data_IF_469936727028
#
_entry.id   IF_469936727028
#
_cell.length_a   1.000
_cell.length_b   1.000
_cell.length_c   1.000
_cell.angle_alpha   90.00
_cell.angle_beta   90.00
_cell.angle_gamma   90.00
#
_symmetry.space_group_name_H-M   'P 1'
#
loop_
_entity.id
_entity.type
_entity.pdbx_description
1 polymer ?
#
# COMPACT_ATOMS: atom_id res chain seq x y z
N UNK A 1 -20.05 18.03 17.21
CA UNK A 1 -19.70 16.93 17.38
C UNK A 1 -18.75 16.12 16.95
N UNK A 2 -18.13 15.25 17.88
CA UNK A 2 -16.69 14.27 17.62
C UNK A 2 -16.99 13.48 16.20
N UNK A 3 -16.44 12.67 14.98
CA UNK A 3 -16.47 12.17 14.11
C UNK A 3 -16.35 10.59 14.42
N UNK A 4 -16.17 10.40 15.89
CA UNK A 4 -16.08 9.16 16.19
C UNK A 4 -17.73 8.74 16.43
N UNK A 5 -18.61 9.86 17.17
CA UNK A 5 -19.86 10.04 17.62
C UNK A 5 -21.15 9.89 16.61
N UNK A 6 -20.32 9.95 15.12
CA UNK A 6 -20.84 10.19 14.48
C UNK A 6 -20.99 8.78 13.43
N UNK A 7 -19.82 8.01 13.51
CA UNK A 7 -19.59 6.77 12.73
C UNK A 7 -20.82 5.50 13.93
N UNK A 8 -20.59 5.84 15.29
CA UNK A 8 -21.10 5.02 15.99
C UNK A 8 -22.99 5.35 15.46
N UNK A 9 -23.59 6.42 15.64
CA UNK A 9 -24.89 6.77 15.14
C UNK A 9 -24.67 6.04 13.68
N UNK A 10 -24.24 6.15 12.63
CA UNK A 10 -24.19 5.58 11.31
C UNK A 10 -24.05 3.80 11.19
N UNK A 11 -23.16 3.77 11.76
CA UNK A 11 -23.14 2.22 11.96
C UNK A 11 -24.70 1.32 12.72
N UNK A 12 -25.06 2.00 12.92
CA UNK A 12 -26.42 1.56 13.83
C UNK A 12 -27.79 1.59 12.34
N UNK A 13 -27.23 2.32 11.71
CA UNK A 13 -28.02 2.19 10.40
C UNK A 13 -27.74 1.50 9.24
N UNK A 14 -26.42 1.97 9.11
CA UNK A 14 -25.53 0.86 8.35
C UNK A 14 -24.16 0.22 8.20
N UNK A 15 -23.85 -0.59 8.83
CA UNK A 15 -22.62 -0.86 9.58
C UNK A 15 -21.48 -1.01 7.86
N UNK A 16 -21.48 -0.87 6.73
CA UNK A 16 -20.99 -1.10 5.49
C UNK A 16 -20.18 -0.02 5.53
N UNK A 17 -20.58 1.03 5.97
CA UNK A 17 -19.88 2.91 6.04
C UNK A 17 -19.30 3.00 6.82
N UNK A 18 -19.11 2.65 8.08
CA UNK A 18 -18.23 2.29 9.01
C UNK A 18 -16.91 1.37 8.62
N UNK A 19 -17.05 -0.08 8.42
CA UNK A 19 -16.41 -1.07 8.07
C UNK A 19 -15.61 -0.98 6.79
N UNK A 20 -16.16 0.05 6.05
CA UNK A 20 -16.00 0.84 4.59
C UNK A 20 -13.93 1.31 4.52
N UNK A 21 -13.30 0.35 4.25
CA UNK A 21 -11.71 0.32 4.81
C UNK A 21 -11.19 -0.02 3.06
N UNK A 22 -10.72 1.78 3.14
CA UNK A 22 -10.05 1.44 2.20
C UNK A 22 -8.70 1.33 2.02
N UNK A 23 -8.58 -0.15 1.02
CA UNK A 23 -6.82 -0.77 0.98
C UNK A 23 -6.07 0.88 0.68
N UNK A 24 -5.31 0.85 2.15
CA UNK A 24 -4.36 1.90 2.27
C UNK A 24 -3.12 2.00 1.04
N UNK A 25 -3.24 3.17 0.14
CA UNK A 25 -2.34 3.29 -1.07
C UNK A 25 -0.67 3.51 -0.08
N UNK A 26 -0.21 2.48 -0.45
CA UNK A 26 1.01 2.96 -0.24
C UNK A 26 1.67 3.67 -0.70
N UNK A 27 2.26 5.02 -0.01
CA UNK A 27 2.65 5.55 -0.78
C UNK A 27 4.15 5.41 -0.86
N UNK A 28 4.54 5.18 -1.80
CA UNK A 28 5.99 4.63 -1.63
C UNK A 28 7.60 5.67 -1.86
N UNK A 29 6.75 6.94 -2.21
CA UNK A 29 7.52 8.50 -1.67
C UNK A 29 7.72 8.49 -0.07
N UNK A 30 6.43 8.52 0.69
CA UNK A 30 7.46 8.51 2.12
C UNK A 30 6.94 7.51 2.62
N UNK A 31 6.75 5.66 2.01
CA UNK A 31 7.22 4.89 2.95
C UNK A 31 8.79 4.10 2.72
N UNK A 32 8.91 3.83 4.54
CA UNK A 32 10.11 2.90 4.95
C UNK A 32 9.56 1.70 4.15
N UNK A 33 10.50 1.70 3.25
CA UNK A 33 10.46 -0.43 2.84
C UNK A 33 11.19 -1.46 3.66
N UNK A 34 11.97 -0.90 4.12
CA UNK A 34 12.87 -1.32 5.57
C UNK A 34 11.70 -1.72 6.71
N UNK A 35 10.65 -0.86 6.94
CA UNK A 35 9.62 -1.15 7.85
C UNK A 35 8.31 -2.30 7.41
N UNK A 36 8.13 -2.42 6.21
CA UNK A 36 7.00 -3.35 5.50
C UNK A 36 7.59 -4.86 5.56
N UNK A 37 6.70 -5.49 5.66
CA UNK A 37 6.91 -7.11 5.79
C UNK A 37 7.04 -7.55 4.32
N UNK A 38 7.63 -8.47 3.57
CA UNK A 38 8.26 -9.07 2.35
C UNK A 38 6.72 -9.50 2.09
N UNK A 39 5.12 -9.53 2.64
CA UNK A 39 3.98 -9.43 2.21
C UNK A 39 3.59 -8.09 1.66
N UNK A 40 3.80 -7.44 1.94
CA UNK A 40 3.13 -5.88 1.38
C UNK A 40 4.74 -5.36 0.25
N UNK A 41 5.64 -5.72 0.38
CA UNK A 41 6.52 -5.72 -0.70
C UNK A 41 6.13 -6.29 -1.43
N UNK A 42 5.78 -7.75 -1.53
CA UNK A 42 5.32 -8.32 -2.34
C UNK A 42 3.94 -7.94 -3.22
N UNK A 43 3.33 -7.87 -2.65
CA UNK A 43 1.61 -6.85 -2.95
C UNK A 43 2.45 -5.76 -3.98
N UNK A 44 3.25 -4.94 -3.50
CA UNK A 44 3.75 -3.76 -4.47
C UNK A 44 4.21 -4.15 -5.48
N UNK A 45 5.12 -5.08 -6.10
CA UNK A 45 5.74 -5.93 -7.12
C UNK A 45 4.38 -6.31 -7.99
N UNK A 46 3.53 -7.12 -7.18
CA UNK A 46 2.21 -7.60 -8.00
C UNK A 46 1.65 -6.90 -8.34
N UNK A 47 1.16 -5.02 -7.91
CA UNK A 47 0.29 -4.46 -8.52
C UNK A 47 1.02 -3.31 -9.50
N UNK A 48 2.53 -4.16 -9.47
CA UNK A 48 2.75 -3.29 -10.67
C UNK A 48 3.22 -4.00 -12.06
N UNK A 49 2.82 -5.60 -11.95
CA UNK A 49 2.92 -6.64 -12.72
C UNK A 49 4.12 -7.06 -12.82
N UNK A 50 5.02 -6.98 -11.87
CA UNK A 50 6.05 -7.20 -11.67
C UNK A 50 6.50 -8.23 -10.92
N UNK A 51 7.38 -9.54 -11.12
CA UNK A 51 7.35 -11.04 -10.59
C UNK A 51 9.30 -11.04 -10.59
N UNK A 52 9.51 -11.21 -9.10
CA UNK A 52 10.42 -10.82 -8.44
C UNK A 52 10.95 -12.37 -8.52
N UNK A 53 11.58 -12.80 -10.15
CA UNK A 53 12.26 -14.71 -10.32
C UNK A 53 13.35 -14.73 -9.41
N UNK A 54 13.85 -14.82 -8.34
CA UNK A 54 15.28 -14.83 -7.51
C UNK A 54 15.17 -13.69 -5.94
N UNK A 55 13.78 -13.44 -5.64
CA UNK A 55 14.12 -12.59 -4.50
C UNK A 55 13.47 -13.45 -3.46
N UNK A 56 14.95 -13.91 -2.45
CA UNK A 56 14.88 -14.87 -1.67
C UNK A 56 14.65 -14.04 -0.18
N UNK A 57 15.71 -12.95 -0.02
CA UNK A 57 15.63 -11.91 1.09
C UNK A 57 14.89 -11.11 0.96
N UNK A 58 14.42 -10.30 2.32
CA UNK A 58 13.42 -8.93 1.91
C UNK A 58 14.28 -7.78 1.26
N UNK A 59 15.32 -7.72 1.56
CA UNK A 59 16.57 -7.17 1.04
C UNK A 59 16.12 -6.69 -0.37
N UNK A 60 15.71 -8.28 -1.39
CA UNK A 60 16.34 -8.08 -2.54
C UNK A 60 14.65 -7.88 -3.12
N UNK A 61 13.66 -7.80 -2.42
CA UNK A 61 12.50 -7.52 -2.86
C UNK A 61 12.25 -5.33 -2.53
N UNK A 62 13.27 -5.08 -1.28
CA UNK A 62 13.16 -3.96 -1.56
C UNK A 62 14.10 -3.51 -2.54
N UNK A 63 15.55 -4.05 -3.03
CA UNK A 63 16.26 -3.51 -4.22
C UNK A 63 15.53 -3.66 -5.48
N UNK A 64 14.25 -4.76 -5.83
CA UNK A 64 14.13 -4.30 -6.39
C UNK A 64 13.10 -3.39 -6.54
N UNK A 65 12.19 -3.35 -5.89
CA UNK A 65 10.94 -1.91 -5.88
C UNK A 65 12.02 -0.40 -5.87
N UNK A 66 13.11 -0.74 -5.43
CA UNK A 66 13.58 1.00 -5.29
C UNK A 66 14.01 0.82 -7.07
N UNK A 67 14.62 -0.07 -8.01
CA UNK A 67 14.73 0.19 -9.24
C UNK A 67 13.74 0.13 -10.17
N UNK A 68 12.00 -0.10 -9.38
CA UNK A 68 10.92 -0.15 -10.51
C UNK A 68 10.85 1.11 -10.12
N UNK A 69 11.06 1.78 -8.27
CA UNK A 69 10.40 3.10 -8.28
C UNK A 69 10.50 4.00 -9.64
N UNK A 70 10.92 4.64 -10.32
CA UNK A 70 11.45 5.48 -11.10
C UNK A 70 10.46 5.08 -12.27
N UNK A 71 9.99 3.67 -12.98
CA UNK A 71 9.43 3.46 -13.76
C UNK A 71 8.09 3.77 -13.81
N UNK A 72 7.91 3.41 -12.49
CA UNK A 72 6.23 3.64 -11.99
C UNK A 72 6.03 4.89 -11.56
N UNK A 73 6.69 5.68 -10.76
CA UNK A 73 6.39 7.23 -10.03
C UNK A 73 7.33 8.19 -11.17
N UNK A 74 7.85 8.10 -11.80
CA UNK A 74 8.14 8.63 -12.87
C UNK A 74 7.81 9.51 -13.83
N UNK A 75 6.14 8.80 -14.53
CA UNK A 75 5.62 9.22 -14.41
C UNK A 75 3.94 10.29 -13.91
N UNK A 76 4.42 11.46 -13.30
CA UNK A 76 4.00 12.42 -12.60
C UNK A 76 3.62 13.67 -13.66
N UNK A 77 4.21 13.64 -15.07
CA UNK A 77 3.49 14.32 -15.79
C UNK A 77 3.06 13.70 -17.17
N UNK A 78 1.85 13.80 -16.99
CA UNK A 78 0.93 14.89 -18.22
C UNK A 78 -0.47 14.80 -17.20
#
# INVERSE_FOLDING_TARGET
>A
MPSDKICEKLRKKDAQICDLRFDKQIDLNNVDLKKLKVRDLKKILNDWDEVCDGCIEKTDFIKRIEELKPKYMGRSDL
#
